data_IF_354001605369
#
_entry.id   IF_354001605369
#
_cell.length_a   1.000
_cell.length_b   1.000
_cell.length_c   1.000
_cell.angle_alpha   90.00
_cell.angle_beta   90.00
_cell.angle_gamma   90.00
#
_symmetry.space_group_name_H-M   'P 1'
#
loop_
_entity.id
_entity.type
_entity.pdbx_description
1 polymer ?
#
# COMPACT_ATOMS: atom_id res chain seq x y z
N UNK A 1 -11.45 6.21 -4.16
CA UNK A 1 -12.33 7.21 -3.49
C UNK A 1 -11.49 8.53 -3.24
N UNK A 2 -10.29 8.65 -2.51
CA UNK A 2 -9.73 9.65 -2.45
C UNK A 2 -9.63 11.14 -3.63
N UNK A 3 -8.67 10.56 -4.40
CA UNK A 3 -8.37 11.11 -5.76
C UNK A 3 -10.05 11.99 -6.47
N UNK A 4 -10.87 11.07 -6.29
CA UNK A 4 -12.22 11.41 -6.94
C UNK A 4 -12.97 12.50 -6.10
N UNK A 5 -12.90 12.51 -4.91
CA UNK A 5 -13.64 13.00 -3.78
C UNK A 5 -13.26 14.49 -3.68
N UNK A 6 -11.78 14.55 -3.68
CA UNK A 6 -10.73 15.84 -3.35
C UNK A 6 -10.42 15.53 -4.45
N UNK A 7 -10.50 16.51 -5.79
CA UNK A 7 -9.46 16.58 -7.13
C UNK A 7 -8.39 17.52 -6.64
N UNK A 8 -8.45 18.38 -5.94
CA UNK A 8 -6.91 19.27 -5.21
C UNK A 8 -6.01 18.56 -4.46
N UNK A 9 -5.74 17.16 -3.93
CA UNK A 9 -5.04 16.44 -3.52
C UNK A 9 -4.14 16.03 -4.25
N UNK A 10 -3.12 15.92 -3.88
CA UNK A 10 -1.44 15.68 -4.91
C UNK A 10 -1.52 14.46 -3.80
N UNK A 11 -1.72 13.28 -5.38
CA UNK A 11 -1.50 11.63 -3.95
C UNK A 11 -0.37 11.06 -4.98
N UNK A 12 0.12 10.54 -4.14
CA UNK A 12 1.62 9.94 -4.61
C UNK A 12 0.62 8.00 -3.99
N UNK A 13 1.26 7.13 -5.02
CA UNK A 13 0.57 5.72 -4.89
C UNK A 13 1.77 4.32 -5.20
N UNK A 14 1.96 4.04 -4.04
CA UNK A 14 3.43 2.63 -4.41
C UNK A 14 3.08 1.71 -4.12
N UNK A 15 3.76 0.99 -5.01
CA UNK A 15 3.25 -0.40 -5.10
C UNK A 15 4.89 -1.25 -5.79
N UNK A 16 5.10 -2.41 -4.47
CA UNK A 16 6.59 -3.13 -5.17
C UNK A 16 5.82 -3.90 -6.57
N UNK A 17 5.27 -4.14 -7.07
CA UNK A 17 4.71 -5.21 -8.22
C UNK A 17 4.28 -3.69 -9.18
N UNK A 18 4.73 -3.80 -10.26
CA UNK A 18 4.48 -2.98 -11.17
C UNK A 18 3.07 -3.63 -12.32
N UNK A 19 2.88 -4.78 -12.15
CA UNK A 19 1.56 -5.00 -12.47
C UNK A 19 0.25 -4.67 -12.25
N UNK A 20 0.52 -3.94 -10.61
CA UNK A 20 -1.03 -3.39 -9.75
C UNK A 20 -0.45 -2.21 -9.84
N UNK A 21 0.78 -1.77 -10.48
CA UNK A 21 0.88 0.13 -10.79
C UNK A 21 0.19 -0.03 -12.28
N UNK A 22 0.08 -0.90 -13.09
CA UNK A 22 -0.34 -0.97 -14.11
C UNK A 22 -2.10 -0.79 -14.67
N UNK A 23 -2.49 -2.09 -13.52
CA UNK A 23 -3.95 -1.75 -13.10
C UNK A 23 -4.51 -0.50 -12.48
N UNK A 24 -3.57 0.39 -11.69
CA UNK A 24 -4.28 1.19 -10.91
C UNK A 24 -4.17 2.24 -11.94
N UNK A 25 -2.96 2.57 -12.59
CA UNK A 25 -3.09 3.76 -13.53
C UNK A 25 -4.05 3.60 -14.46
N UNK A 26 -4.56 2.38 -15.26
CA UNK A 26 -5.44 1.92 -15.70
C UNK A 26 -7.16 2.72 -14.97
N UNK A 27 -7.10 1.92 -13.78
CA UNK A 27 -8.48 3.06 -12.69
C UNK A 27 -8.14 4.31 -12.99
N UNK A 28 -6.73 4.65 -12.90
CA UNK A 28 -6.76 6.30 -12.68
C UNK A 28 -7.36 7.18 -13.71
N UNK A 29 -6.53 6.19 -15.02
CA UNK A 29 -7.47 7.03 -16.25
C UNK A 29 -8.77 6.69 -16.67
N UNK A 30 -9.57 5.65 -16.37
CA UNK A 30 -10.72 5.66 -16.39
C UNK A 30 -11.87 6.01 -15.71
N UNK A 31 -11.24 6.63 -14.46
CA UNK A 31 -12.13 7.70 -13.17
C UNK A 31 -12.04 8.89 -13.61
N UNK A 32 -10.58 9.38 -14.38
CA UNK A 32 -10.72 10.83 -14.45
C UNK A 32 -9.59 11.32 -13.47
N UNK A 33 -8.79 10.59 -12.53
CA UNK A 33 -8.08 11.47 -11.72
C UNK A 33 -6.82 11.32 -11.79
N UNK A 34 -5.79 12.70 -10.92
CA UNK A 34 -4.44 12.24 -11.13
C UNK A 34 -4.11 11.72 -9.88
N UNK A 35 -3.02 10.47 -10.07
CA UNK A 35 -2.31 10.10 -9.41
C UNK A 35 -0.56 9.70 -9.90
N UNK A 36 0.07 10.09 -8.87
CA UNK A 36 1.51 9.97 -8.88
C UNK A 36 2.22 8.62 -8.29
N UNK A 37 2.07 7.57 -9.49
CA UNK A 37 2.56 6.25 -9.09
C UNK A 37 4.27 5.90 -9.05
N UNK A 38 4.71 5.32 -8.11
CA UNK A 38 5.95 5.26 -7.96
C UNK A 38 6.32 3.67 -7.33
N UNK A 39 6.88 2.81 -8.29
CA UNK A 39 7.43 1.43 -7.84
C UNK A 39 8.62 1.72 -7.08
N UNK A 40 8.02 0.51 -6.01
CA UNK A 40 8.85 0.23 -4.79
C UNK A 40 8.70 -0.22 -3.78
N UNK A 41 9.18 -0.30 -2.62
CA UNK A 41 8.72 -0.84 -1.47
C UNK A 41 8.57 -0.20 -0.39
N UNK A 42 7.06 0.27 -0.08
CA UNK A 42 6.45 1.10 0.55
C UNK A 42 6.77 2.30 0.65
N UNK A 43 7.54 2.96 1.72
CA UNK A 43 7.80 4.72 1.43
C UNK A 43 9.28 4.74 0.41
N UNK A 44 9.83 3.89 0.74
CA UNK A 44 11.25 4.25 -0.37
C UNK A 44 11.30 4.73 -1.51
N UNK A 45 9.95 4.74 -2.04
CA UNK A 45 10.33 5.62 -3.26
C UNK A 45 9.57 7.27 -3.45
N UNK A 46 9.50 7.35 -2.20
CA UNK A 46 8.49 8.43 -1.48
C UNK A 46 9.27 9.29 0.19
N UNK A 47 10.20 8.71 0.38
CA UNK A 47 10.67 9.26 1.78
C UNK A 47 11.40 10.27 1.98
N UNK A 48 11.21 11.26 0.68
CA UNK A 48 11.59 12.55 0.50
C UNK A 48 10.87 13.62 0.28
N UNK A 49 9.44 13.03 0.42
CA UNK A 49 8.33 14.02 0.38
C UNK A 49 7.83 14.16 1.58
N UNK A 50 7.32 15.52 1.93
CA UNK A 50 6.28 15.64 3.11
C UNK A 50 5.15 15.11 2.99
N UNK A 51 4.45 14.08 3.39
CA UNK A 51 3.13 13.49 3.85
C UNK A 51 2.53 14.26 4.70
N UNK A 52 1.40 14.66 4.55
CA UNK A 52 0.24 15.16 5.45
C UNK A 52 -0.57 13.93 5.93
N UNK A 53 -0.95 12.91 5.15
CA UNK A 53 -1.33 11.97 5.67
C UNK A 53 -0.95 11.17 4.87
N UNK A 54 -1.08 9.83 5.68
CA UNK A 54 -0.92 7.86 5.25
C UNK A 54 -1.99 7.05 4.95
N UNK A 55 -2.05 6.32 4.00
CA UNK A 55 -3.05 5.61 4.32
C UNK A 55 -2.35 4.25 3.31
N UNK A 56 -2.67 3.02 4.26
CA UNK A 56 -2.27 1.61 3.83
C UNK A 56 -2.70 0.64 4.26
N UNK A 57 -3.33 -0.04 2.62
CA UNK A 57 -4.05 -1.50 3.10
C UNK A 57 -2.55 -2.18 2.73
N UNK A 58 -2.51 -2.81 3.67
CA UNK A 58 -1.25 -4.33 3.42
C UNK A 58 -1.07 -5.39 3.40
N UNK A 59 -0.54 -6.56 2.99
CA UNK A 59 -1.18 -8.27 3.30
C UNK A 59 -0.41 -7.96 4.62
N UNK A 60 -1.53 -8.99 5.52
CA UNK A 60 -1.40 -9.17 7.05
C UNK A 60 -2.01 -10.32 7.08
N UNK A 61 -1.81 -11.81 6.13
CA UNK A 61 -2.15 -13.20 6.62
C UNK A 61 -0.94 -13.56 6.81
N UNK A 62 -0.63 -14.43 8.54
CA UNK A 62 0.18 -15.46 8.23
C UNK A 62 0.58 -16.48 7.38
N UNK A 63 1.65 -17.41 6.85
CA UNK A 63 1.82 -18.15 5.96
C UNK A 63 0.85 -19.42 6.25
N UNK A 64 0.33 -19.63 7.70
CA UNK A 64 -0.42 -20.29 8.02
C UNK A 64 -1.76 -20.14 8.39
N UNK A 65 -2.25 -18.88 8.09
CA UNK A 65 -3.83 -18.46 8.54
C UNK A 65 -3.97 -18.83 6.63
N UNK A 66 -3.00 -18.55 5.96
CA UNK A 66 -3.20 -18.51 3.97
C UNK A 66 -3.36 -19.81 4.14
N UNK A 67 -2.65 -21.17 4.56
CA UNK A 67 -2.20 -22.54 4.33
C UNK A 67 -4.36 -23.01 4.82
N UNK A 68 -4.55 -22.35 5.82
CA UNK A 68 -6.04 -22.71 6.35
C UNK A 68 -6.91 -22.54 5.39
N UNK A 69 -6.85 -21.46 4.88
CA UNK A 69 -7.71 -20.82 4.18
C UNK A 69 -7.61 -21.19 2.40
N UNK A 70 -6.41 -21.86 2.15
CA UNK A 70 -6.10 -21.92 0.83
C UNK A 70 -7.36 -22.00 -0.19
N UNK A 71 -8.15 -23.14 -0.11
CA UNK A 71 -8.98 -22.98 -0.96
C UNK A 71 -10.02 -21.96 -1.83
N UNK A 72 -10.31 -20.74 -0.90
CA UNK A 72 -10.94 -19.51 -1.38
C UNK A 72 -9.77 -18.32 -1.84
N UNK A 73 -8.07 -18.49 -1.40
CA UNK A 73 -6.94 -17.59 -1.46
C UNK A 73 -6.24 -17.72 -2.43
N UNK A 74 -6.46 -19.56 -2.98
CA UNK A 74 -5.46 -19.68 -4.32
C UNK A 74 -5.91 -19.04 -5.17
N UNK A 75 -6.34 -18.11 -5.55
CA UNK A 75 -6.48 -17.03 -6.74
C UNK A 75 -5.57 -15.74 -6.90
N UNK A 76 -5.88 -15.06 -5.15
CA UNK A 76 -5.21 -14.08 -5.31
C UNK A 76 -3.74 -14.14 -4.95
N UNK A 77 -3.19 -13.21 -5.35
CA UNK A 77 -1.44 -13.28 -5.70
C UNK A 77 -0.96 -13.17 -4.57
N UNK A 78 -0.01 -14.26 -3.67
CA UNK A 78 0.43 -14.19 -2.53
C UNK A 78 1.35 -13.24 -1.87
N UNK A 79 1.79 -12.42 -3.08
CA UNK A 79 2.46 -11.11 -2.75
C UNK A 79 1.75 -10.28 -1.97
N UNK A 80 -0.24 -10.11 -2.19
CA UNK A 80 -0.94 -9.24 -1.82
C UNK A 80 -1.65 -9.36 -0.30
N UNK A 81 -1.24 -10.91 -0.02
CA UNK A 81 -1.98 -11.90 1.14
C UNK A 81 -0.85 -11.95 2.18
N UNK A 82 0.36 -12.39 2.03
CA UNK A 82 1.41 -13.20 2.96
C UNK A 82 2.02 -11.68 3.51
N UNK A 83 2.20 -11.61 4.59
CA UNK A 83 3.04 -10.56 5.55
C UNK A 83 4.00 -11.09 5.85
N UNK A 84 4.86 -12.47 5.38
CA UNK A 84 5.60 -13.14 6.43
C UNK A 84 5.16 -14.38 6.94
N UNK A 85 5.99 -14.43 8.19
CA UNK A 85 6.01 -15.48 9.00
C UNK A 85 4.95 -15.40 10.23
N UNK A 86 5.04 -14.22 10.42
CA UNK A 86 4.05 -13.52 11.43
C UNK A 86 2.80 -12.95 10.80
N UNK A 87 2.65 -12.27 9.67
CA UNK A 87 1.64 -11.26 9.37
C UNK A 87 1.98 -10.16 9.43
N UNK A 88 2.54 -9.62 10.05
CA UNK A 88 2.85 -8.45 10.24
C UNK A 88 4.24 -7.73 9.90
N UNK A 89 4.94 -8.37 9.28
CA UNK A 89 5.95 -8.19 8.62
C UNK A 89 6.33 -6.78 7.58
N UNK A 90 4.90 -6.26 6.94
CA UNK A 90 4.92 -5.29 6.24
C UNK A 90 4.80 -4.04 7.09
N UNK A 91 3.67 -4.34 7.97
CA UNK A 91 3.28 -3.14 9.14
C UNK A 91 4.84 -2.70 9.45
N UNK A 92 5.26 -3.73 10.13
CA UNK A 92 6.93 -3.79 11.12
C UNK A 92 7.93 -2.62 10.23
N UNK A 93 8.07 -3.11 8.92
CA UNK A 93 8.78 -2.28 7.87
C UNK A 93 8.29 -0.98 7.71
N UNK A 94 7.01 -0.74 7.35
CA UNK A 94 6.26 0.65 7.34
C UNK A 94 6.45 1.65 8.57
N UNK A 95 6.49 0.73 9.53
CA UNK A 95 6.43 1.46 10.92
C UNK A 95 7.82 2.37 11.22
N UNK A 96 9.01 1.03 10.57
CA UNK A 96 10.24 1.60 10.90
C UNK A 96 10.98 2.55 9.57
N UNK A 97 10.52 2.89 8.55
CA UNK A 97 10.77 3.38 7.57
C UNK A 97 9.74 4.68 8.23
N UNK A 98 8.62 4.65 8.92
CA UNK A 98 7.98 5.89 9.03
C UNK A 98 8.97 7.15 10.27
N UNK A 99 9.60 6.13 11.19
CA UNK A 99 10.26 6.96 12.30
C UNK A 99 11.36 7.16 11.32
N UNK A 100 12.22 6.74 10.36
CA UNK A 100 13.07 7.17 9.54
C UNK A 100 12.66 9.02 8.95
N UNK A 101 11.56 9.09 8.48
CA UNK A 101 11.11 9.78 7.71
C UNK A 101 11.42 11.38 8.49
N UNK A 102 11.97 12.67 7.94
CA UNK A 102 12.16 13.61 8.32
C UNK A 102 11.39 14.81 8.67
N UNK A 103 9.99 14.30 7.92
CA UNK A 103 8.60 14.63 9.10
C UNK A 103 8.04 13.78 8.96
N UNK A 104 6.88 13.04 9.84
CA UNK A 104 6.09 12.27 10.17
C UNK A 104 4.82 12.46 9.44
N UNK A 105 3.90 12.04 8.71
CA UNK A 105 2.93 12.21 8.55
C UNK A 105 1.73 12.55 9.29
N UNK A 106 0.66 13.45 10.02
CA UNK A 106 -0.27 14.22 10.74
C UNK A 106 -0.83 12.90 10.99
N UNK A 107 -1.10 12.09 10.04
CA UNK A 107 -2.57 11.64 10.01
C UNK A 107 -1.85 9.60 9.17
N UNK A 108 -2.51 8.69 10.00
CA UNK A 108 -1.66 7.21 9.09
C UNK A 108 -3.09 6.52 9.46
N UNK A 109 -3.95 6.48 8.51
CA UNK A 109 -4.96 5.48 8.17
C UNK A 109 -4.23 3.83 7.64
N UNK A 110 -4.35 3.31 8.30
CA UNK A 110 -4.09 1.51 8.34
C UNK A 110 -5.69 0.43 8.10
N UNK A 111 -5.48 0.13 7.38
CA UNK A 111 -6.77 -1.39 7.58
C UNK A 111 -6.17 -2.38 8.15
N UNK A 112 -6.72 -3.02 8.94
CA UNK A 112 -6.67 -4.32 9.62
C UNK A 112 -7.15 -5.05 9.72
N UNK A 113 -7.70 -6.54 9.07
CA UNK A 113 -8.50 -7.45 9.25
C UNK A 113 -8.36 -8.48 10.05
#
# INVERSE_FOLDING_TARGET
ALAKNNPKLKIYATDISARALEVAGQNAKFHKVKITFKKGNLLEPIKHIKLDALVANLPYLSKKIYQKNYSQLKFEPKLALLAGQGGLECYKKLFSQIRKLKHKPKYIYIEFI
#
